data_IF_933074046434
#
_entry.id   IF_933074046434
#
_cell.length_a   1.000
_cell.length_b   1.000
_cell.length_c   1.000
_cell.angle_alpha   90.00
_cell.angle_beta   90.00
_cell.angle_gamma   90.00
#
_symmetry.space_group_name_H-M   'P 1'
#
loop_
_entity.id
_entity.type
_entity.pdbx_description
1 polymer ?
#
# COMPACT_ATOMS: atom_id res chain seq x y z
N UNK A 1 38.97 -50.94 50.10
CA UNK A 1 38.17 -51.15 50.82
C UNK A 1 37.29 -49.61 51.15
N UNK A 2 37.53 -49.36 52.72
CA UNK A 2 36.41 -47.85 52.62
C UNK A 2 37.10 -46.53 52.16
N UNK A 3 38.38 -46.61 52.03
CA UNK A 3 39.76 -45.90 51.46
C UNK A 3 38.23 -45.38 49.55
N UNK A 4 39.05 -45.97 48.97
CA UNK A 4 38.12 -46.44 47.82
C UNK A 4 36.72 -46.20 47.62
N UNK A 5 35.67 -46.25 48.69
CA UNK A 5 34.55 -46.01 48.72
C UNK A 5 34.38 -44.34 48.78
N UNK A 6 35.19 -43.64 49.85
CA UNK A 6 34.98 -42.90 49.64
C UNK A 6 35.59 -41.90 49.02
N UNK A 7 36.73 -42.20 48.40
CA UNK A 7 37.22 -41.57 46.79
C UNK A 7 36.56 -41.51 45.94
N UNK A 8 35.56 -42.44 46.05
CA UNK A 8 34.49 -42.91 44.89
C UNK A 8 33.23 -41.32 44.67
N UNK A 9 32.87 -41.48 46.15
CA UNK A 9 31.82 -40.81 46.68
C UNK A 9 32.04 -39.36 46.39
N UNK A 10 33.58 -38.80 46.77
CA UNK A 10 33.92 -37.50 46.31
C UNK A 10 34.17 -37.24 44.92
N UNK A 11 34.20 -37.96 44.05
CA UNK A 11 34.42 -37.86 42.22
C UNK A 11 33.15 -37.80 41.97
N UNK A 12 32.23 -38.57 42.39
CA UNK A 12 30.28 -38.11 42.00
C UNK A 12 30.14 -36.80 42.69
N UNK A 13 31.08 -36.68 43.64
CA UNK A 13 30.24 -35.06 44.18
C UNK A 13 30.57 -34.16 43.13
N UNK A 14 31.80 -34.22 42.96
CA UNK A 14 32.17 -32.96 42.10
C UNK A 14 32.00 -33.09 40.81
N UNK A 15 31.57 -34.54 40.26
CA UNK A 15 30.99 -34.75 38.94
C UNK A 15 29.65 -33.87 38.86
N UNK A 16 28.44 -34.24 39.42
CA UNK A 16 27.70 -33.27 39.94
C UNK A 16 27.49 -31.88 40.10
N UNK A 17 28.54 -31.67 40.78
CA UNK A 17 28.65 -30.14 41.07
C UNK A 17 29.05 -28.87 39.69
N UNK A 18 30.13 -30.03 38.72
CA UNK A 18 30.37 -29.61 37.71
C UNK A 18 29.22 -29.47 36.70
N UNK A 19 28.55 -30.65 36.82
CA UNK A 19 27.55 -30.63 35.84
C UNK A 19 26.30 -29.78 36.13
N UNK A 20 26.00 -29.44 37.56
CA UNK A 20 25.44 -27.99 37.52
C UNK A 20 25.41 -26.62 37.24
N UNK A 21 26.78 -25.89 37.33
CA UNK A 21 27.39 -25.56 36.73
C UNK A 21 27.30 -25.23 35.67
N UNK A 22 27.60 -26.43 34.54
CA UNK A 22 27.98 -26.42 33.14
C UNK A 22 26.31 -25.97 32.52
N UNK A 23 25.30 -26.76 33.41
CA UNK A 23 23.87 -26.67 33.10
C UNK A 23 23.46 -24.87 33.72
N UNK A 24 24.30 -24.32 34.96
CA UNK A 24 23.61 -22.92 34.71
C UNK A 24 24.20 -22.23 33.80
N UNK A 25 25.58 -22.56 33.43
CA UNK A 25 26.23 -21.23 32.10
C UNK A 25 25.42 -21.81 31.36
N UNK A 26 24.97 -22.67 30.95
CA UNK A 26 23.87 -22.81 29.35
C UNK A 26 22.58 -22.30 29.56
N UNK A 27 22.18 -22.29 30.47
CA UNK A 27 20.56 -21.49 31.03
C UNK A 27 20.87 -19.76 30.89
N UNK A 28 22.32 -19.33 31.56
CA UNK A 28 22.18 -18.03 31.85
C UNK A 28 22.52 -17.40 30.02
N UNK A 29 23.53 -18.60 29.28
CA UNK A 29 24.29 -18.27 27.47
C UNK A 29 22.54 -18.28 27.01
N UNK A 30 21.67 -19.04 27.47
CA UNK A 30 20.39 -18.90 25.93
C UNK A 30 19.48 -17.63 26.81
N UNK A 31 19.46 -17.42 28.13
CA UNK A 31 18.52 -16.20 28.48
C UNK A 31 19.63 -15.09 28.22
N UNK A 32 20.38 -15.21 28.02
CA UNK A 32 21.55 -13.75 27.10
C UNK A 32 21.14 -13.98 25.85
N UNK A 33 20.81 -14.75 25.16
CA UNK A 33 20.91 -15.08 23.83
C UNK A 33 19.21 -14.77 22.99
N UNK A 34 18.37 -14.67 23.79
CA UNK A 34 16.84 -14.58 24.03
C UNK A 34 16.89 -13.11 24.02
N UNK A 35 16.95 -12.57 25.59
CA UNK A 35 16.88 -11.07 25.75
C UNK A 35 17.90 -10.44 24.37
N UNK A 36 18.99 -11.17 23.80
CA UNK A 36 19.78 -10.16 22.31
C UNK A 36 18.63 -10.64 21.21
N UNK A 37 18.07 -11.71 20.79
CA UNK A 37 17.51 -11.73 19.98
C UNK A 37 16.29 -11.04 19.99
N UNK A 38 15.00 -10.42 21.26
CA UNK A 38 14.07 -9.93 21.85
C UNK A 38 14.72 -8.25 21.51
N UNK A 39 15.93 -7.87 21.61
CA UNK A 39 16.21 -6.56 21.15
C UNK A 39 16.32 -6.73 19.79
N UNK A 40 16.89 -7.22 19.23
CA UNK A 40 16.90 -7.03 17.72
C UNK A 40 16.00 -7.53 16.73
N UNK A 41 15.18 -8.05 17.24
CA UNK A 41 13.59 -8.13 16.42
C UNK A 41 13.21 -7.02 16.41
N UNK A 42 12.80 -6.08 17.84
CA UNK A 42 12.13 -4.95 18.48
C UNK A 42 12.28 -3.91 17.53
N UNK A 43 13.57 -3.89 17.45
CA UNK A 43 14.72 -2.35 16.49
C UNK A 43 14.13 -2.91 14.99
N UNK A 44 14.23 -4.08 14.52
CA UNK A 44 14.06 -4.30 13.23
C UNK A 44 12.43 -3.93 12.65
N UNK A 45 11.77 -4.81 13.72
CA UNK A 45 10.66 -3.86 13.59
C UNK A 45 10.34 -2.55 13.71
N UNK A 46 11.07 -2.20 14.45
CA UNK A 46 10.83 -0.77 14.05
C UNK A 46 11.22 0.42 12.90
N UNK A 47 12.38 -0.39 12.67
CA UNK A 47 13.13 -0.38 11.43
C UNK A 47 12.16 -0.15 9.88
N UNK A 48 11.42 -1.39 10.38
CA UNK A 48 10.44 -1.70 8.93
C UNK A 48 9.21 -1.07 8.73
N UNK A 49 8.99 -0.54 9.67
CA UNK A 49 7.64 0.66 10.08
C UNK A 49 8.12 1.76 9.57
N UNK A 50 9.30 2.35 10.20
CA UNK A 50 10.08 3.47 9.41
C UNK A 50 9.69 3.33 8.08
N UNK A 51 11.13 2.32 7.37
CA UNK A 51 10.76 2.72 6.14
C UNK A 51 9.48 2.34 5.06
N UNK A 52 8.31 1.45 5.87
CA UNK A 52 6.92 1.43 5.39
C UNK A 52 6.29 2.43 5.41
N UNK A 53 6.85 3.91 5.98
CA UNK A 53 6.33 4.90 6.39
C UNK A 53 6.78 6.14 5.49
N UNK A 54 8.15 5.79 5.01
CA UNK A 54 9.02 7.06 4.85
C UNK A 54 8.40 7.16 3.59
N UNK A 55 7.72 8.06 2.54
CA UNK A 55 7.54 8.77 1.62
C UNK A 55 8.45 8.90 0.71
N UNK A 56 8.42 8.73 -0.90
CA UNK A 56 9.60 9.17 -1.58
C UNK A 56 9.00 9.67 -2.89
N UNK A 57 9.23 10.93 -3.26
CA UNK A 57 8.58 11.25 -4.47
C UNK A 57 9.06 10.54 -5.73
N UNK A 58 8.16 10.03 -6.36
CA UNK A 58 8.85 9.36 -7.95
C UNK A 58 7.77 10.17 -9.36
N UNK A 59 8.26 10.64 -10.12
CA UNK A 59 7.68 11.27 -11.45
C UNK A 59 8.22 10.01 -12.31
N UNK A 60 6.69 9.85 -13.00
CA UNK A 60 6.89 8.97 -13.90
C UNK A 60 6.57 9.62 -15.57
N UNK A 61 6.94 9.12 -16.28
CA UNK A 61 6.71 10.14 -17.90
C UNK A 61 6.64 8.78 -18.79
N UNK A 62 5.42 8.63 -18.99
CA UNK A 62 4.68 7.49 -20.06
C UNK A 62 5.08 7.97 -21.48
N UNK A 63 5.89 7.67 -21.95
CA UNK A 63 6.47 7.78 -23.52
C UNK A 63 5.74 7.39 -24.68
N UNK A 64 5.56 6.78 -26.04
CA UNK A 64 4.22 6.50 -26.63
C UNK A 64 5.20 5.02 -26.45
N UNK A 65 3.21 4.08 -27.03
CA UNK A 65 3.67 2.34 -27.28
C UNK A 65 3.77 2.15 -28.58
N UNK A 66 4.41 1.58 -28.49
CA UNK A 66 5.48 0.75 -30.19
C UNK A 66 4.75 -0.39 -30.57
N UNK A 67 4.59 -0.96 -31.42
CA UNK A 67 4.21 -2.67 -32.00
C UNK A 67 5.51 -2.64 -33.10
N UNK A 68 4.95 -3.76 -33.26
CA UNK A 68 5.83 -5.11 -34.16
C UNK A 68 5.76 -4.09 -35.95
N UNK A 69 6.53 -3.82 -36.79
CA UNK A 69 6.45 -2.98 -37.61
C UNK A 69 5.22 -3.68 -38.60
N UNK A 70 4.68 -3.06 -39.20
CA UNK A 70 3.30 -3.42 -40.12
C UNK A 70 2.38 -4.53 -39.53
N UNK A 71 1.99 -4.04 -37.89
CA UNK A 71 1.03 -4.17 -37.49
C UNK A 71 -0.01 -3.83 -38.09
N UNK A 72 -1.47 -4.16 -38.25
CA UNK A 72 -2.71 -3.49 -38.46
C UNK A 72 -3.22 -2.63 -38.11
N UNK A 73 -2.88 -2.80 -36.70
CA UNK A 73 -3.18 -1.73 -35.06
C UNK A 73 -2.31 -1.59 -34.56
N UNK A 74 -2.76 -0.39 -33.93
CA UNK A 74 -1.65 0.33 -33.01
C UNK A 74 -2.63 0.47 -31.67
N UNK A 75 -1.73 0.95 -30.22
CA UNK A 75 -2.37 1.42 -29.25
C UNK A 75 -2.52 2.57 -29.05
N UNK A 76 -4.18 2.64 -28.64
CA UNK A 76 -3.92 4.21 -28.62
C UNK A 76 -4.33 4.84 -27.40
N UNK A 77 -4.02 3.92 -26.70
CA UNK A 77 -3.76 4.53 -24.96
C UNK A 77 -3.19 3.18 -23.67
N UNK A 78 -2.42 4.03 -23.16
CA UNK A 78 -1.50 3.19 -22.23
C UNK A 78 -2.02 4.01 -20.73
N UNK A 79 -2.67 3.02 -19.88
CA UNK A 79 -2.51 3.51 -18.48
C UNK A 79 -1.83 2.71 -17.31
N UNK A 80 -1.18 3.30 -16.52
CA UNK A 80 -0.73 3.19 -15.24
C UNK A 80 -1.50 3.38 -14.18
N UNK A 81 -1.70 2.21 -13.41
CA UNK A 81 -2.73 2.52 -12.47
C UNK A 81 -1.97 2.25 -11.12
N UNK A 82 -1.92 2.96 -9.78
CA UNK A 82 -1.31 2.77 -8.83
C UNK A 82 -2.22 2.60 -7.75
N UNK A 83 -2.69 1.85 -6.80
CA UNK A 83 -3.67 1.96 -5.80
C UNK A 83 -2.40 2.71 -4.54
N UNK A 84 -3.33 3.42 -4.63
CA UNK A 84 -2.69 4.04 -2.66
C UNK A 84 -3.62 4.51 -1.90
N UNK A 85 -3.75 4.75 -1.01
CA UNK A 85 -4.55 5.00 0.62
C UNK A 85 -5.04 6.43 0.14
N UNK A 86 -4.43 6.76 -0.74
CA UNK A 86 -4.70 8.55 -0.85
C UNK A 86 -6.13 8.60 -2.14
N UNK A 87 -6.07 7.67 -2.60
CA UNK A 87 -6.68 6.94 -3.89
C UNK A 87 -6.26 6.64 -4.92
N UNK A 88 -6.25 5.72 -6.07
CA UNK A 88 -5.78 5.34 -7.21
C UNK A 88 -5.15 6.72 -7.84
N UNK A 89 -4.12 6.39 -8.14
CA UNK A 89 -3.22 7.42 -9.46
C UNK A 89 -2.98 6.66 -10.42
N UNK A 90 -3.36 7.53 -11.43
CA UNK A 90 -3.57 6.95 -12.89
C UNK A 90 -3.17 7.71 -13.76
N UNK A 91 -1.83 7.20 -14.40
CA UNK A 91 -1.22 7.98 -15.85
C UNK A 91 -1.66 7.07 -17.33
N UNK A 92 -2.65 8.19 -17.77
CA UNK A 92 -2.65 7.76 -19.36
C UNK A 92 -1.91 8.70 -19.72
N UNK A 93 -1.40 7.64 -20.96
CA UNK A 93 -0.50 7.92 -22.07
C UNK A 93 -1.30 7.76 -23.71
N UNK A 94 -1.54 8.78 -24.02
CA UNK A 94 -2.50 8.62 -25.49
C UNK A 94 -1.27 8.47 -26.76
N UNK A 95 -0.50 7.85 -26.23
CA UNK A 95 1.06 8.47 -27.23
C UNK A 95 1.86 10.20 -26.99
N UNK A 96 1.23 10.55 -26.53
CA UNK A 96 2.10 11.72 -26.36
C UNK A 96 3.12 11.27 -24.65
N UNK A 97 4.37 12.32 -24.35
CA UNK A 97 4.99 12.54 -23.57
C UNK A 97 3.82 13.45 -22.57
N UNK A 98 3.24 12.22 -21.39
CA UNK A 98 2.65 12.70 -20.09
C UNK A 98 3.63 12.31 -18.83
N UNK A 99 3.39 13.29 -18.04
CA UNK A 99 4.32 13.07 -16.72
C UNK A 99 3.26 13.38 -15.31
N UNK A 100 3.24 12.36 -14.86
CA UNK A 100 2.82 12.80 -13.14
C UNK A 100 4.05 12.58 -11.82
N UNK A 101 3.63 13.16 -10.47
CA UNK A 101 3.99 12.83 -9.66
C UNK A 101 3.58 12.58 -8.62
N UNK A 102 4.09 11.52 -8.10
CA UNK A 102 3.37 11.62 -6.41
C UNK A 102 4.18 11.41 -5.46
N UNK A 103 4.14 10.81 -3.97
CA UNK A 103 4.85 10.82 -3.06
C UNK A 103 4.30 9.31 -2.47
N UNK A 104 5.41 8.33 -3.25
CA UNK A 104 5.46 6.64 -2.64
C UNK A 104 5.71 6.40 -1.74
N UNK A 105 4.87 5.11 -0.70
CA UNK A 105 5.34 4.67 0.25
C UNK A 105 5.00 3.43 0.24
N UNK A 106 5.73 1.99 0.62
CA UNK A 106 5.48 0.83 0.65
C UNK A 106 4.10 0.59 1.34
N UNK A 107 3.59 1.43 2.79
CA UNK A 107 2.28 1.05 3.52
C UNK A 107 1.23 1.98 2.26
N UNK A 108 1.17 3.03 2.00
CA UNK A 108 0.31 3.57 1.82
C UNK A 108 -0.32 3.14 0.05
N UNK A 109 0.89 2.61 -0.23
CA UNK A 109 0.45 2.20 -2.09
C UNK A 109 0.78 0.71 -2.16
N UNK A 110 0.03 -0.48 -3.42
CA UNK A 110 -0.08 -1.31 -3.07
C UNK A 110 -0.03 -2.14 -4.66
N UNK A 111 -1.22 -1.89 -5.10
CA UNK A 111 -1.91 -3.25 -6.29
C UNK A 111 -1.09 -1.76 -7.63
N UNK A 112 -0.27 -2.07 -8.31
CA UNK A 112 0.10 -1.90 -9.65
C UNK A 112 -0.68 -2.68 -11.01
N UNK A 113 -1.32 -1.71 -11.87
CA UNK A 113 -1.56 -2.31 -13.26
C UNK A 113 -1.10 -1.65 -14.51
N UNK A 114 -0.71 -1.96 -14.87
CA UNK A 114 -0.83 -1.60 -16.90
C UNK A 114 -1.65 -2.29 -17.67
N UNK A 115 -2.33 -1.05 -18.12
CA UNK A 115 -3.49 -1.67 -19.45
C UNK A 115 -3.08 -0.82 -20.29
N UNK A 116 -3.21 -1.89 -21.70
CA UNK A 116 -2.86 -1.69 -23.43
C UNK A 116 -3.84 -1.42 -23.92
N UNK A 117 -4.70 -0.39 -24.40
CA UNK A 117 -5.68 -0.50 -25.34
C UNK A 117 -5.83 -0.23 -26.52
N UNK A 118 -5.91 -1.41 -27.35
CA UNK A 118 -5.61 -1.74 -28.68
C UNK A 118 -7.03 -2.14 -29.64
N UNK A 119 -7.50 -1.08 -30.24
CA UNK A 119 -9.23 -1.15 -30.58
C UNK A 119 -9.83 -1.31 -29.64
N UNK A 120 -10.65 -2.83 -29.58
CA UNK A 120 -11.41 -2.71 -28.86
C UNK A 120 -11.00 -3.67 -27.84
N UNK A 121 -9.58 -4.09 -28.08
CA UNK A 121 -9.05 -4.68 -26.59
C UNK A 121 -8.36 -3.77 -25.79
N UNK A 122 -8.74 -4.66 -24.81
CA UNK A 122 -7.69 -4.01 -23.36
C UNK A 122 -6.78 -5.31 -23.03
N UNK A 123 -5.52 -4.92 -23.09
CA UNK A 123 -4.70 -6.17 -22.19
C UNK A 123 -3.87 -5.27 -20.95
N UNK A 124 -4.66 -6.40 -20.46
CA UNK A 124 -3.88 -6.21 -18.50
C UNK A 124 -2.58 -6.90 -18.09
N UNK A 125 -1.91 -6.12 -17.39
CA UNK A 125 -0.76 -6.67 -17.01
C UNK A 125 -0.93 -6.28 -15.79
N UNK A 126 -1.00 -7.26 -14.29
CA UNK A 126 -1.38 -6.95 -13.22
C UNK A 126 -0.41 -7.24 -11.95
N UNK A 127 -0.05 -6.44 -11.23
CA UNK A 127 1.03 -6.42 -10.07
C UNK A 127 0.71 -6.11 -8.80
N UNK A 128 0.14 -7.54 -8.03
CA UNK A 128 -0.40 -7.24 -6.61
C UNK A 128 0.25 -7.10 -5.48
N UNK A 129 -0.16 -7.18 -4.64
CA UNK A 129 0.44 -6.82 -3.38
C UNK A 129 1.55 -5.24 -3.08
N UNK A 130 1.14 -5.38 -1.78
CA UNK A 130 2.29 -3.80 -1.52
C UNK A 130 3.58 -3.73 -2.17
N UNK A 131 4.27 -4.87 -2.79
CA UNK A 131 5.17 -4.98 -4.14
C UNK A 131 4.86 -4.72 -4.84
N UNK A 132 3.82 -4.62 -5.83
CA UNK A 132 3.47 -4.45 -6.97
C UNK A 132 3.99 -3.00 -7.20
N UNK A 133 3.86 -2.17 -6.97
CA UNK A 133 4.94 -0.56 -7.93
C UNK A 133 6.04 -1.38 -7.73
N UNK A 134 6.92 -1.68 -7.18
CA UNK A 134 8.49 -2.21 -7.07
C UNK A 134 8.42 -3.26 -8.27
N UNK A 135 7.67 -4.45 -8.50
CA UNK A 135 7.86 -5.36 -9.25
C UNK A 135 7.67 -4.39 -11.02
N UNK A 136 6.80 -3.85 -11.21
CA UNK A 136 6.61 -2.49 -12.22
C UNK A 136 7.98 -1.96 -12.21
N UNK A 137 8.47 -1.24 -11.26
CA UNK A 137 9.55 -0.52 -11.63
C UNK A 137 10.85 -1.40 -11.97
N UNK A 138 10.99 -3.00 -11.38
CA UNK A 138 12.30 -3.73 -12.00
C UNK A 138 11.87 -4.23 -13.52
N UNK A 139 10.65 -4.33 -13.71
CA UNK A 139 10.35 -4.68 -14.74
C UNK A 139 11.18 -3.78 -16.33
N UNK A 140 10.53 -2.28 -15.80
CA UNK A 140 10.69 -1.23 -16.36
C UNK A 140 12.36 -0.80 -16.26
N UNK A 141 13.08 -1.19 -15.65
CA UNK A 141 14.45 -0.82 -14.76
C UNK A 141 15.32 0.18 -15.79
N UNK A 142 15.21 -0.30 -16.85
CA UNK A 142 15.82 0.58 -18.29
C UNK A 142 15.01 1.62 -18.77
N UNK A 143 14.02 1.89 -18.80
CA UNK A 143 12.48 2.44 -19.27
C UNK A 143 12.13 2.22 -19.99
N UNK A 144 12.46 0.54 -20.60
CA UNK A 144 11.24 0.05 -21.65
C UNK A 144 10.86 -1.20 -21.51
N UNK A 145 10.03 -2.52 -21.76
CA UNK A 145 9.53 -3.44 -21.54
C UNK A 145 9.14 -3.66 -22.61
N UNK A 146 9.28 -5.16 -23.70
CA UNK A 146 8.75 -5.52 -24.42
C UNK A 146 7.56 -6.40 -24.22
N UNK A 147 6.25 -7.20 -24.43
CA UNK A 147 5.60 -7.70 -24.28
C UNK A 147 5.26 -8.37 -25.31
N UNK A 148 5.18 -10.08 -25.29
CA UNK A 148 4.85 -10.60 -26.61
C UNK A 148 3.10 -11.17 -26.25
N UNK A 149 2.81 -11.37 -27.17
CA UNK A 149 1.17 -12.23 -27.02
C UNK A 149 1.13 -12.87 -26.33
N UNK A 150 1.83 -14.09 -26.36
CA UNK A 150 2.26 -14.77 -24.99
C UNK A 150 1.90 -14.28 -23.08
N UNK A 151 2.06 -12.68 -23.22
CA UNK A 151 2.24 -12.36 -22.21
C UNK A 151 0.49 -11.92 -21.87
N UNK A 152 -0.29 -11.89 -22.83
CA UNK A 152 -1.93 -11.61 -22.88
C UNK A 152 -2.60 -12.93 -23.33
N UNK A 153 -2.47 -14.08 -22.62
CA UNK A 153 -3.13 -15.57 -22.98
C UNK A 153 -4.57 -15.33 -23.21
N UNK A 154 -5.17 -14.58 -22.62
CA UNK A 154 -6.78 -14.59 -23.13
C UNK A 154 -7.07 -13.54 -24.24
N UNK A 155 -5.93 -12.37 -24.65
CA UNK A 155 -6.31 -11.85 -26.19
C UNK A 155 -5.54 -12.41 -26.94
N UNK A 156 -4.71 -13.10 -26.98
CA UNK A 156 -3.36 -13.53 -28.43
C UNK A 156 -3.82 -14.19 -29.26
N UNK A 157 -5.07 -14.90 -29.74
CA UNK A 157 -5.37 -15.20 -30.90
C UNK A 157 -5.70 -13.61 -31.46
N UNK A 158 -6.04 -12.85 -31.35
CA UNK A 158 -6.65 -11.58 -31.67
C UNK A 158 -5.23 -10.59 -31.87
N UNK A 159 -4.31 -10.43 -31.21
CA UNK A 159 -3.29 -9.89 -31.20
C UNK A 159 -2.62 -10.61 -32.13
N UNK A 160 -2.36 -11.95 -32.51
CA UNK A 160 -1.75 -12.74 -33.64
C UNK A 160 -2.25 -11.76 -35.14
N UNK A 161 -4.26 -12.72 -34.93
CA UNK A 161 -4.41 -11.89 -36.40
C UNK A 161 -4.22 -10.32 -36.83
N UNK A 162 -4.28 -9.29 -35.55
CA UNK A 162 -3.64 -7.79 -35.73
C UNK A 162 -2.11 -7.82 -36.35
N UNK A 163 -1.61 -8.59 -36.18
CA UNK A 163 -0.10 -8.98 -36.34
C UNK A 163 1.09 -8.66 -35.51
N UNK A 164 0.59 -8.31 -34.08
CA UNK A 164 0.82 -7.93 -33.55
C UNK A 164 1.73 -8.92 -32.52
N UNK A 165 3.38 -9.01 -32.57
CA UNK A 165 4.15 -10.34 -32.19
C UNK A 165 4.61 -9.04 -31.09
N UNK A 166 5.23 -8.47 -30.78
CA UNK A 166 5.72 -7.62 -29.92
C UNK A 166 4.99 -6.29 -29.09
N UNK A 167 5.12 -5.45 -28.45
CA UNK A 167 4.32 -4.42 -27.63
C UNK A 167 5.67 -3.83 -26.77
N UNK A 168 5.79 -2.54 -27.62
CA UNK A 168 7.12 -2.13 -26.64
C UNK A 168 6.27 -1.23 -25.65
N UNK A 169 6.49 -0.74 -24.70
CA UNK A 169 5.47 0.26 -23.76
C UNK A 169 7.58 0.89 -23.51
N UNK A 170 7.02 2.46 -22.88
CA UNK A 170 8.06 3.27 -22.41
C UNK A 170 8.05 4.22 -21.58
N UNK A 171 8.83 4.01 -20.45
CA UNK A 171 9.13 5.07 -19.23
C UNK A 171 9.82 5.62 -18.75
N UNK A 172 9.65 6.65 -18.73
CA UNK A 172 11.42 7.57 -18.22
C UNK A 172 11.02 7.59 -16.53
N UNK A 173 12.25 7.52 -15.85
CA UNK A 173 11.61 7.41 -13.87
C UNK A 173 12.49 8.95 -13.74
N UNK A 174 12.15 9.50 -12.34
CA UNK A 174 13.18 10.41 -11.73
C UNK A 174 12.36 10.06 -10.34
N UNK A 175 13.66 9.50 -9.48
CA UNK A 175 13.24 9.32 -8.08
C UNK A 175 13.56 7.47 -8.62
N UNK A 176 13.29 6.96 -9.18
CA UNK A 176 13.30 5.54 -9.56
C UNK A 176 14.25 4.81 -8.38
N UNK A 177 16.34 5.09 -8.14
CA UNK A 177 16.89 4.35 -7.23
C UNK A 177 16.62 4.43 -5.87
N UNK A 178 15.93 5.56 -5.21
CA UNK A 178 15.50 5.77 -3.86
C UNK A 178 14.70 5.16 -3.79
N UNK A 179 13.46 4.62 -4.49
CA UNK A 179 12.52 3.85 -4.98
C UNK A 179 12.47 2.21 -4.34
N UNK A 180 13.26 1.86 -5.39
CA UNK A 180 13.78 0.16 -5.15
C UNK A 180 15.48 0.34 -4.05
N UNK A 181 15.98 1.17 -3.90
CA UNK A 181 16.79 0.92 -2.57
C UNK A 181 15.99 0.72 -1.51
N UNK A 182 15.24 1.41 -0.67
CA UNK A 182 14.13 1.46 -0.15
C UNK A 182 13.35 -0.19 0.20
N UNK A 183 12.99 -0.63 -1.31
CA UNK A 183 12.19 -1.49 -1.08
C UNK A 183 13.28 -3.13 -0.95
N UNK A 184 14.79 -2.92 -1.36
CA UNK A 184 15.72 -3.82 -1.14
C UNK A 184 15.93 -3.70 0.31
N UNK A 185 15.90 -2.51 0.97
CA UNK A 185 16.24 -2.50 2.53
C UNK A 185 15.01 -3.04 3.25
N UNK A 186 13.69 -2.48 3.00
CA UNK A 186 12.88 -3.64 3.31
C UNK A 186 12.62 -5.08 3.44
N UNK A 187 12.96 -5.37 2.35
CA UNK A 187 12.76 -7.21 1.88
C UNK A 187 14.32 -7.47 2.76
N UNK A 188 15.27 -6.94 2.98
CA UNK A 188 16.74 -7.21 3.87
C UNK A 188 15.88 -7.39 5.39
N UNK A 189 15.71 -6.20 6.13
CA UNK A 189 14.93 -6.48 7.27
C UNK A 189 14.04 -7.33 7.75
N UNK A 190 12.73 -7.65 6.10
CA UNK A 190 12.18 -8.46 6.80
C UNK A 190 12.41 -10.12 6.98
N UNK A 191 13.42 -10.00 6.17
CA UNK A 191 14.30 -11.50 5.94
C UNK A 191 15.12 -11.76 7.28
N UNK A 192 15.72 -10.67 8.01
CA UNK A 192 16.37 -10.55 9.27
C UNK A 192 15.13 -10.56 9.77
N UNK A 193 14.27 -10.04 10.44
CA UNK A 193 13.15 -10.33 11.31
C UNK A 193 12.58 -11.96 11.32
N UNK A 194 12.53 -12.57 9.85
CA UNK A 194 12.09 -13.92 9.95
C UNK A 194 13.05 -15.12 10.57
N UNK A 195 14.37 -14.51 9.97
CA UNK A 195 15.78 -15.18 11.02
C UNK A 195 15.75 -14.77 12.35
N UNK A 196 15.63 -13.82 12.62
CA UNK A 196 15.65 -13.82 14.51
C UNK A 196 14.73 -14.18 14.95
N UNK A 197 13.79 -14.03 14.28
CA UNK A 197 12.42 -15.04 15.06
C UNK A 197 12.24 -16.16 15.09
N UNK A 198 12.75 -17.32 14.16
CA UNK A 198 13.39 -18.78 14.16
C UNK A 198 14.60 -18.93 15.19
N UNK A 199 15.37 -18.12 15.06
CA UNK A 199 16.62 -18.38 16.36
C UNK A 199 15.94 -17.95 17.54
N UNK A 200 15.09 -17.32 17.76
CA UNK A 200 14.40 -16.98 19.15
C UNK A 200 13.60 -17.89 19.82
N UNK A 201 12.59 -18.64 18.36
CA UNK A 201 11.65 -20.10 18.66
C UNK A 201 12.78 -20.95 19.30
N UNK A 202 13.85 -21.29 18.57
CA UNK A 202 14.97 -22.53 18.86
C UNK A 202 15.38 -22.34 20.15
N UNK A 203 15.63 -20.65 20.35
CA UNK A 203 16.20 -20.89 21.39
C UNK A 203 15.67 -21.22 22.82
N UNK A 204 14.07 -21.00 22.65
CA UNK A 204 12.88 -20.97 23.69
C UNK A 204 12.79 -22.96 23.70
N UNK A 205 12.91 -22.89 22.74
CA UNK A 205 12.72 -24.85 22.85
C UNK A 205 13.86 -25.30 23.61
N UNK A 206 15.12 -24.89 23.31
CA UNK A 206 15.99 -25.40 23.88
C UNK A 206 15.91 -25.15 25.75
N UNK A 207 15.76 -23.53 26.04
CA UNK A 207 15.36 -23.94 27.17
C UNK A 207 14.16 -24.31 27.80
N UNK A 208 12.97 -24.61 27.13
CA UNK A 208 12.43 -25.61 27.73
C UNK A 208 12.85 -27.01 28.12
N UNK A 209 13.77 -27.32 26.92
CA UNK A 209 14.06 -28.60 27.06
C UNK A 209 14.95 -29.24 28.41
N UNK A 210 16.26 -27.64 28.73
CA UNK A 210 16.83 -28.14 29.58
C UNK A 210 16.20 -27.72 30.88
N UNK A 211 15.14 -27.26 31.12
CA UNK A 211 13.92 -27.28 32.32
C UNK A 211 13.53 -28.32 32.32
N UNK A 212 12.60 -29.05 31.50
CA UNK A 212 11.81 -30.03 31.51
C UNK A 212 13.25 -31.41 31.38
N UNK A 213 14.49 -31.28 31.23
CA UNK A 213 15.42 -32.22 31.66
C UNK A 213 15.94 -32.22 33.14
N UNK A 214 16.17 -30.80 33.45
CA UNK A 214 16.16 -30.53 35.17
C UNK A 214 14.88 -31.04 36.18
N UNK A 215 13.76 -30.83 35.56
CA UNK A 215 13.28 -31.28 35.98
C UNK A 215 12.95 -32.95 36.36
N UNK A 216 13.18 -33.55 35.56
CA UNK A 216 13.46 -35.14 35.37
C UNK A 216 14.53 -35.63 36.19
N UNK A 217 15.64 -35.08 35.91
CA UNK A 217 16.67 -34.87 37.00
C UNK A 217 16.17 -35.17 38.26
N UNK A 218 15.49 -34.13 38.83
CA UNK A 218 15.01 -33.48 40.35
C UNK A 218 14.05 -34.76 40.61
N UNK A 219 13.13 -35.01 39.54
CA UNK A 219 12.33 -36.33 39.87
C UNK A 219 12.71 -37.64 40.30
N UNK A 220 13.79 -37.93 39.39
CA UNK A 220 14.78 -38.92 39.82
C UNK A 220 15.51 -39.68 40.74
N UNK A 221 16.22 -38.15 41.31
CA UNK A 221 16.66 -37.68 42.90
C UNK A 221 15.92 -38.36 44.05
N UNK A 222 14.64 -37.14 43.78
CA UNK A 222 13.66 -37.54 44.85
C UNK A 222 13.06 -39.20 45.03
N UNK A 223 13.06 -39.63 43.95
CA UNK A 223 12.29 -41.38 43.77
C UNK A 223 13.61 -42.16 44.58
N UNK A 224 15.25 -41.67 44.36
CA UNK A 224 16.33 -42.82 45.08
C UNK A 224 16.38 -42.27 46.47
N UNK A 225 15.90 -41.39 47.24
CA UNK A 225 16.08 -40.85 48.60
C UNK A 225 15.01 -42.35 49.08
N UNK A 226 16.26 -42.69 50.54
CA UNK A 226 15.95 -43.84 50.85
C UNK A 226 14.30 -43.40 51.85
N UNK A 227 13.69 -44.48 51.97
CA UNK A 227 12.59 -44.72 52.66
C UNK A 227 12.51 -43.62 54.00
N UNK A 228 13.71 -44.11 54.79
CA UNK A 228 13.79 -43.96 56.13
C UNK A 228 13.86 -42.41 56.45
N UNK A 229 13.33 -41.36 54.87
CA UNK A 229 13.96 -40.04 55.19
C UNK A 229 12.62 -39.29 54.72
N UNK A 230 11.99 -40.15 54.04
CA UNK A 230 10.38 -39.36 53.62
C UNK A 230 9.31 -39.20 54.76
N UNK A 231 9.66 -40.43 55.87
CA UNK A 231 8.90 -40.52 57.08
C UNK A 231 9.33 -38.88 58.19
N UNK A 232 10.02 -38.67 58.08
CA UNK A 232 10.61 -36.69 58.60
C UNK A 232 9.67 -36.07 57.52
N UNK A 233 8.30 -36.16 57.44
CA UNK A 233 7.56 -35.01 57.15
C UNK A 233 7.43 -34.70 58.99
N UNK A 234 8.03 -33.00 59.05
CA UNK A 234 7.77 -32.52 60.53
C UNK A 234 5.59 -33.02 60.09
N UNK A 235 5.45 -33.43 60.87
CA UNK A 235 4.19 -33.85 61.30
C UNK A 235 3.19 -32.42 61.21
N UNK A 236 3.28 -31.39 60.00
CA UNK A 236 2.48 -30.66 60.23
C UNK A 236 1.04 -31.28 60.15
N UNK A 237 0.55 -31.40 61.66
CA UNK A 237 -0.24 -31.68 62.40
C UNK A 237 -1.18 -30.81 61.36
N UNK A 238 -1.51 -30.64 59.84
CA UNK A 238 -3.16 -29.97 59.29
C UNK A 238 -3.99 -30.87 59.89
N UNK A 239 -4.39 -30.58 61.06
CA UNK A 239 -5.25 -30.46 61.74
C UNK A 239 -7.08 -29.63 60.53
N UNK A 240 -6.85 -31.08 59.24
CA UNK A 240 -7.88 -31.12 58.52
C UNK A 240 -8.89 -30.90 59.29
N UNK A 241 -9.44 -29.47 58.56
CA UNK A 241 -11.04 -29.16 59.93
C UNK A 241 -11.77 -30.46 58.91
N UNK A 242 -12.93 -31.05 59.97
CA UNK A 242 -13.87 -31.77 59.69
C UNK A 242 -14.67 -30.88 58.69
N UNK A 243 -14.59 -29.95 58.30
CA UNK A 243 -15.54 -28.93 57.47
C UNK A 243 -14.30 -28.48 56.94
N UNK A 244 -14.11 -28.87 55.11
CA UNK A 244 -13.65 -28.04 54.42
C UNK A 244 -14.90 -26.96 53.58
N UNK A 245 -15.90 -27.39 54.67
CA UNK A 245 -17.02 -26.28 53.50
C UNK A 245 -17.46 -24.71 54.59
N UNK A 246 -16.08 -24.16 54.98
CA UNK A 246 -16.29 -23.17 55.81
C UNK A 246 -16.29 -21.83 54.52
N UNK A 247 -16.24 -21.96 53.72
CA UNK A 247 -16.28 -20.75 52.28
C UNK A 247 -16.93 -21.29 51.45
N UNK A 248 -17.75 -22.79 51.45
CA UNK A 248 -19.30 -22.85 50.72
C UNK A 248 -20.11 -22.69 51.58
N UNK A 249 -20.77 -21.77 51.90
CA UNK A 249 -21.94 -21.86 52.33
C UNK A 249 -23.17 -21.55 51.36
N UNK A 250 -24.10 -22.63 51.39
CA UNK A 250 -25.13 -22.05 50.89
C UNK A 250 -26.68 -21.50 51.66
N UNK A 251 -26.14 -20.52 52.34
CA UNK A 251 -27.24 -19.69 53.35
C UNK A 251 -27.23 -18.40 52.89
N UNK A 252 -27.33 -18.03 51.35
CA UNK A 252 -27.04 -16.52 51.02
C UNK A 252 -28.66 -16.99 50.41
N UNK A 253 -29.63 -17.32 50.68
CA UNK A 253 -31.12 -17.32 49.99
C UNK A 253 -31.80 -16.24 50.48
N UNK A 254 -31.64 -15.19 49.65
CA UNK A 254 -32.79 -13.58 49.65
C UNK A 254 -32.11 -12.63 48.57
N UNK A 255 -31.88 -13.56 47.61
CA UNK A 255 -32.87 -12.27 46.52
C UNK A 255 -32.33 -13.10 45.11
N UNK A 256 -33.10 -13.98 44.50
CA UNK A 256 -32.51 -14.51 43.02
C UNK A 256 -32.82 -13.44 41.84
N UNK A 257 -32.06 -12.08 42.03
CA UNK A 257 -31.92 -11.78 40.52
C UNK A 257 -31.93 -13.18 39.51
N UNK A 258 -32.72 -12.79 38.41
CA UNK A 258 -33.02 -13.89 37.34
C UNK A 258 -31.30 -14.28 36.48
N UNK A 259 -30.85 -15.00 36.43
CA UNK A 259 -29.12 -15.13 35.60
C UNK A 259 -29.98 -14.32 34.17
N UNK A 260 -28.73 -13.79 33.73
CA UNK A 260 -28.37 -12.74 32.59
C UNK A 260 -27.19 -13.79 31.92
N UNK A 261 -27.59 -14.52 30.72
CA UNK A 261 -27.02 -15.26 29.79
C UNK A 261 -25.46 -14.40 29.83
N UNK A 262 -24.31 -15.35 30.44
CA UNK A 262 -23.10 -14.73 29.75
C UNK A 262 -22.77 -13.84 27.99
N UNK A 263 -22.92 -12.71 27.64
CA UNK A 263 -22.90 -13.06 26.27
C UNK A 263 -21.02 -13.20 26.08
N UNK A 264 -20.96 -13.77 25.20
CA UNK A 264 -19.72 -14.09 24.81
C UNK A 264 -18.83 -12.98 24.26
N UNK A 265 -17.68 -12.98 23.67
CA UNK A 265 -16.49 -11.67 23.27
C UNK A 265 -17.31 -11.46 21.70
N UNK A 266 -17.69 -12.51 21.20
CA UNK A 266 -18.41 -11.75 19.86
C UNK A 266 -19.36 -11.76 20.08
N UNK A 267 -20.39 -11.34 20.83
CA UNK A 267 -21.81 -11.03 20.36
C UNK A 267 -21.55 -9.11 21.64
N UNK A 268 -20.31 -9.09 22.08
CA UNK A 268 -20.47 -7.31 22.04
C UNK A 268 -19.31 -6.95 21.24
N UNK A 269 -18.46 -7.56 20.46
CA UNK A 269 -17.93 -7.21 18.99
C UNK A 269 -19.20 -6.68 18.32
N UNK A 270 -20.02 -7.25 18.18
CA UNK A 270 -21.13 -6.93 17.01
C UNK A 270 -22.29 -5.95 17.45
N UNK A 271 -22.37 -5.45 18.50
CA UNK A 271 -23.47 -4.42 19.41
C UNK A 271 -22.36 -2.93 19.26
N UNK A 272 -21.19 -3.33 18.99
CA UNK A 272 -20.05 -2.13 19.12
C UNK A 272 -20.09 -1.51 17.81
N UNK A 273 -20.13 -3.11 16.66
CA UNK A 273 -19.65 -1.84 15.07
C UNK A 273 -21.79 -1.37 14.83
N UNK A 274 -22.62 -2.10 15.67
CA UNK A 274 -23.86 -1.65 15.35
C UNK A 274 -24.47 0.12 15.86
N UNK A 275 -23.60 0.41 16.45
CA UNK A 275 -23.55 1.96 17.37
C UNK A 275 -22.67 2.33 16.35
N UNK A 276 -21.25 2.26 16.03
CA UNK A 276 -20.56 3.09 15.23
C UNK A 276 -21.61 3.45 13.74
N UNK A 277 -22.07 2.12 13.26
CA UNK A 277 -22.68 2.21 12.25
C UNK A 277 -24.22 3.62 12.07
N UNK A 278 -24.20 3.88 13.18
CA UNK A 278 -25.80 4.82 13.66
C UNK A 278 -25.05 5.92 13.17
N UNK A 279 -23.65 6.68 13.96
CA UNK A 279 -23.32 7.95 14.23
C UNK A 279 -22.75 8.59 12.28
N UNK A 280 -22.42 7.23 11.45
CA UNK A 280 -21.67 7.47 10.75
C UNK A 280 -22.61 7.89 9.05
N UNK A 281 -23.84 7.87 9.50
CA UNK A 281 -24.70 7.54 8.33
C UNK A 281 -26.06 8.57 8.71
N UNK A 282 -25.99 9.38 9.73
CA UNK A 282 -27.21 9.87 10.05
C UNK A 282 -27.18 11.56 10.52
N UNK A 283 -26.86 12.00 8.50
CA UNK A 283 -26.66 13.25 8.69
C UNK A 283 -27.31 13.78 6.92
N UNK A 284 -28.60 13.88 6.58
CA UNK A 284 -28.58 14.47 5.19
C UNK A 284 -28.46 16.40 5.46
N UNK A 285 -27.31 16.91 5.75
CA UNK A 285 -27.58 18.10 4.75
C UNK A 285 -27.72 18.48 3.53
N UNK A 286 -28.80 19.43 3.43
CA UNK A 286 -29.07 19.69 2.34
C UNK A 286 -28.42 20.85 1.10
N UNK A 287 -28.07 20.93 0.62
CA UNK A 287 -27.60 22.07 -0.75
C UNK A 287 -28.40 23.05 -0.67
N UNK A 288 -27.55 23.89 -0.84
CA UNK A 288 -28.54 25.76 -1.47
C UNK A 288 -28.18 25.60 -2.94
N UNK A 289 -29.27 25.93 -3.36
CA UNK A 289 -29.33 26.64 -5.00
C UNK A 289 -28.82 27.21 -5.64
N UNK A 290 -27.70 28.13 -6.23
CA UNK A 290 -27.38 29.06 -7.03
C UNK A 290 -28.49 29.38 -8.04
N UNK A 291 -28.55 30.54 -7.90
CA UNK A 291 -29.15 31.75 -8.77
C UNK A 291 -28.99 32.21 -9.75
N UNK A 292 -29.19 32.39 -11.31
CA UNK A 292 -28.93 32.67 -12.45
C UNK A 292 -28.69 34.13 -12.74
N UNK A 293 -27.43 34.20 -13.55
CA UNK A 293 -26.78 35.39 -14.14
C UNK A 293 -26.96 35.81 -15.27
N UNK A 294 -27.59 36.79 -16.30
CA UNK A 294 -28.49 37.00 -17.46
C UNK A 294 -27.25 37.21 -18.98
N UNK A 295 -27.86 36.79 -19.54
CA UNK A 295 -27.48 36.68 -21.40
C UNK A 295 -27.90 37.67 -21.78
N UNK A 296 -26.79 38.57 -22.75
CA UNK A 296 -26.93 39.17 -24.13
C UNK A 296 -25.40 40.06 -24.63
N UNK A 297 -25.54 39.97 -26.01
CA UNK A 297 -25.53 39.32 -27.13
C UNK A 297 -25.06 38.86 -28.02
N UNK A 298 -25.02 38.49 -29.15
CA UNK A 298 -24.66 37.75 -30.34
C UNK A 298 -24.05 38.83 -31.29
N UNK A 299 -22.99 39.15 -32.34
CA UNK A 299 -22.18 38.31 -33.53
C UNK A 299 -21.39 39.30 -33.99
N UNK A 300 -20.66 38.94 -34.85
CA UNK A 300 -20.43 37.83 -35.93
C UNK A 300 -18.93 37.72 -36.12
N UNK A 301 -18.83 35.94 -36.69
CA UNK A 301 -17.58 35.00 -37.38
C UNK A 301 -16.56 35.93 -38.19
N UNK A 302 -15.15 35.46 -37.73
CA UNK A 302 -14.26 35.55 -38.73
C UNK A 302 -13.56 37.00 -38.59
N UNK A 303 -12.63 37.12 -37.47
CA UNK A 303 -11.17 37.78 -36.66
C UNK A 303 -10.74 36.88 -36.22
N UNK A 304 -9.21 37.09 -36.76
CA UNK A 304 -8.33 36.87 -35.34
C UNK A 304 -8.45 38.28 -34.39
N UNK A 305 -8.94 37.64 -32.85
CA UNK A 305 -9.16 38.67 -31.73
C UNK A 305 -8.07 39.35 -31.58
N UNK A 306 -8.00 40.39 -31.23
CA UNK A 306 -6.41 41.76 -31.02
C UNK A 306 -5.94 40.99 -29.70
N UNK A 307 -4.41 41.30 -29.26
CA UNK A 307 -3.88 40.75 -27.90
C UNK A 307 -4.73 40.82 -26.64
N UNK A 308 -4.81 40.15 -26.12
CA UNK A 308 -5.70 40.05 -24.80
C UNK A 308 -4.96 39.98 -23.92
N UNK A 309 -4.81 40.81 -22.89
CA UNK A 309 -4.31 41.42 -22.02
C UNK A 309 -4.94 40.40 -20.46
N UNK A 310 -4.86 39.07 -20.51
CA UNK A 310 -5.74 38.22 -19.57
C UNK A 310 -5.41 36.80 -19.72
N UNK A 311 -5.47 36.04 -18.79
CA UNK A 311 -5.67 34.62 -18.96
C UNK A 311 -6.80 33.84 -19.38
N UNK A 312 -6.37 32.71 -20.34
CA UNK A 312 -7.12 32.06 -21.20
C UNK A 312 -6.90 30.75 -20.84
N UNK A 313 -8.02 29.61 -20.72
CA UNK A 313 -8.21 28.67 -20.39
C UNK A 313 -8.53 27.67 -21.61
N UNK A 314 -7.33 26.81 -21.83
CA UNK A 314 -7.24 26.13 -23.27
C UNK A 314 -8.02 24.93 -23.05
N UNK A 315 -9.14 24.41 -23.41
CA UNK A 315 -10.02 23.21 -23.28
C UNK A 315 -9.26 22.03 -24.05
N UNK A 316 -8.61 22.25 -24.70
CA UNK A 316 -7.39 21.08 -25.89
C UNK A 316 -7.47 21.49 -27.23
N UNK A 317 -7.03 20.41 -28.16
CA UNK A 317 -6.38 20.81 -29.64
C UNK A 317 -7.89 19.22 -29.85
N UNK A 318 -8.44 19.70 -30.60
CA UNK A 318 -9.78 18.36 -30.93
C UNK A 318 -9.70 18.24 -32.36
N UNK A 319 -10.24 17.54 -33.04
CA UNK A 319 -10.59 17.29 -34.60
C UNK A 319 -12.18 18.14 -34.99
N UNK A 320 -12.00 18.16 -36.04
CA UNK A 320 -13.23 19.08 -36.93
C UNK A 320 -14.70 18.96 -36.23
N UNK A 321 -14.76 17.71 -35.99
CA UNK A 321 -16.39 17.33 -35.78
C UNK A 321 -16.14 17.24 -33.95
N UNK A 322 -15.15 17.21 -32.86
CA UNK A 322 -15.11 17.08 -31.80
C UNK A 322 -14.85 18.81 -31.20
N UNK A 323 -14.15 19.52 -31.66
CA UNK A 323 -14.72 20.31 -31.68
C UNK A 323 -15.52 21.72 -32.16
N UNK A 324 -16.86 21.60 -33.18
CA UNK A 324 -17.86 21.83 -33.35
C UNK A 324 -19.00 21.39 -32.11
N UNK A 325 -18.50 19.88 -31.93
CA UNK A 325 -19.65 19.45 -30.42
C UNK A 325 -19.48 20.06 -29.33
N UNK A 326 -18.16 20.57 -28.87
CA UNK A 326 -17.59 20.90 -27.41
C UNK A 326 -17.98 22.56 -27.63
N UNK A 327 -18.13 23.40 -28.41
CA UNK A 327 -18.05 24.72 -29.18
C UNK A 327 -19.85 25.15 -29.02
N UNK A 328 -20.16 23.98 -30.16
CA UNK A 328 -21.93 24.24 -29.59
C UNK A 328 -22.37 23.90 -28.04
N UNK A 329 -21.79 23.10 -27.03
CA UNK A 329 -21.86 22.59 -25.85
C UNK A 329 -21.36 23.59 -25.18
N UNK A 330 -20.47 24.51 -25.13
CA UNK A 330 -20.01 25.86 -24.64
C UNK A 330 -20.41 26.64 -24.61
N UNK A 331 -21.62 26.83 -25.75
CA UNK A 331 -22.42 28.26 -26.24
C UNK A 331 -23.71 28.28 -25.71
N UNK A 332 -23.95 26.39 -25.41
CA UNK A 332 -25.52 26.06 -24.59
C UNK A 332 -25.53 26.86 -23.44
N UNK A 333 -24.38 27.49 -22.96
CA UNK A 333 -23.65 27.21 -21.40
C UNK A 333 -23.44 28.94 -21.47
N UNK A 334 -23.28 29.08 -22.30
CA UNK A 334 -23.48 30.79 -22.39
C UNK A 334 -21.95 31.32 -22.46
N UNK A 335 -20.71 30.50 -22.92
CA UNK A 335 -19.27 30.84 -22.73
C UNK A 335 -19.26 30.65 -24.10
N UNK A 336 -18.63 31.43 -24.17
CA UNK A 336 -18.13 31.77 -26.15
C UNK A 336 -16.79 31.43 -26.24
N UNK A 337 -16.47 30.32 -26.75
CA UNK A 337 -14.67 30.09 -27.23
C UNK A 337 -14.53 30.42 -28.41
N UNK A 338 -12.99 30.45 -27.62
CA UNK A 338 -11.94 31.03 -28.85
C UNK A 338 -11.47 29.93 -29.58
N UNK A 339 -11.47 29.57 -30.81
CA UNK A 339 -10.86 28.39 -31.52
C UNK A 339 -9.73 29.10 -32.65
N UNK A 340 -8.55 28.40 -32.83
CA UNK A 340 -7.55 28.42 -33.77
C UNK A 340 -6.87 27.16 -34.45
N UNK A 341 -7.03 27.41 -35.78
CA UNK A 341 -6.62 26.17 -36.92
C UNK A 341 -4.91 25.98 -35.97
N UNK A 342 -4.61 24.40 -36.13
CA UNK A 342 -3.69 24.17 -36.14
C UNK A 342 -3.42 22.89 -37.02
N UNK A 343 -2.64 22.97 -38.09
CA UNK A 343 -2.36 22.20 -39.23
C UNK A 343 -1.09 21.34 -38.35
N UNK A 344 -1.10 20.21 -38.59
CA UNK A 344 -0.29 19.19 -38.07
C UNK A 344 -0.40 17.87 -38.52
N UNK A 345 0.90 17.47 -39.50
CA UNK A 345 1.13 16.22 -40.32
C UNK A 345 0.21 16.26 -41.50
N UNK A 346 -0.43 17.00 -42.36
CA UNK A 346 -1.85 16.99 -42.90
C UNK A 346 -2.78 16.86 -42.69
N UNK A 347 -3.30 17.16 -41.52
CA UNK A 347 -4.57 17.05 -40.43
C UNK A 347 -4.55 18.38 -40.24
N UNK A 348 -6.05 18.85 -39.80
CA UNK A 348 -6.66 20.13 -39.33
C UNK A 348 -7.41 20.10 -37.70
N UNK A 349 -6.40 20.50 -37.00
CA UNK A 349 -7.07 20.34 -35.35
C UNK A 349 -7.43 21.93 -35.43
N UNK A 350 -8.59 22.33 -33.76
CA UNK A 350 -8.74 23.02 -33.51
C UNK A 350 -8.49 23.18 -32.53
N UNK A 351 -7.82 24.38 -32.09
CA UNK A 351 -7.39 24.21 -30.50
C UNK A 351 -8.41 25.42 -29.78
N UNK A 352 -9.32 24.85 -28.64
CA UNK A 352 -10.26 25.94 -28.14
C UNK A 352 -9.96 26.15 -26.88
N UNK A 353 -9.97 27.41 -26.70
CA UNK A 353 -9.96 28.28 -25.68
C UNK A 353 -11.00 28.92 -24.89
N UNK A 354 -10.92 29.52 -23.61
CA UNK A 354 -12.08 30.37 -23.12
C UNK A 354 -11.32 31.71 -22.53
N UNK A 355 -12.22 32.51 -22.19
CA UNK A 355 -11.73 33.71 -21.94
C UNK A 355 -11.75 35.34 -22.41
N UNK A 356 -11.18 35.82 -22.31
CA UNK A 356 -10.01 36.46 -21.02
C UNK A 356 -10.58 36.28 -19.98
N UNK A 357 -9.66 35.96 -18.61
CA UNK A 357 -9.98 36.06 -17.18
C UNK A 357 -8.65 37.17 -16.77
N UNK A 358 -9.28 37.87 -15.64
CA UNK A 358 -8.90 39.22 -15.02
C UNK A 358 -7.28 38.54 -14.30
N UNK A 359 -8.10 36.99 -13.51
CA UNK A 359 -6.18 36.64 -12.90
C UNK A 359 -6.71 34.99 -13.31
N UNK A 360 -5.17 34.38 -12.20
CA UNK A 360 -4.52 33.14 -12.70
C UNK A 360 -6.32 32.17 -11.97
N UNK A 361 -6.70 32.88 -10.58
CA UNK A 361 -7.72 32.00 -9.87
C UNK A 361 -8.81 31.80 -10.49
N UNK A 362 -9.71 33.11 -10.82
CA UNK A 362 -10.94 32.92 -12.13
C UNK A 362 -10.41 32.01 -12.99
N UNK A 363 -9.70 32.31 -13.94
CA UNK A 363 -9.00 31.11 -15.15
C UNK A 363 -9.27 29.83 -14.22
N UNK A 364 -8.49 29.20 -13.15
CA UNK A 364 -8.41 28.09 -12.16
C UNK A 364 -9.60 27.86 -11.99
N UNK A 365 -10.80 28.38 -11.18
CA UNK A 365 -11.94 28.00 -10.98
C UNK A 365 -13.01 27.52 -12.28
N UNK A 366 -13.01 28.96 -13.31
CA UNK A 366 -13.49 27.99 -14.85
C UNK A 366 -12.93 26.95 -15.12
N UNK A 367 -11.96 26.41 -15.09
CA UNK A 367 -10.77 25.49 -15.87
C UNK A 367 -11.45 24.26 -14.90
N UNK A 368 -11.40 24.17 -13.35
CA UNK A 368 -11.85 23.13 -12.21
C UNK A 368 -13.11 22.69 -13.06
N UNK A 369 -14.22 23.86 -13.43
CA UNK A 369 -15.49 23.85 -13.39
C UNK A 369 -15.70 22.93 -15.13
N UNK A 370 -14.71 23.47 -15.83
CA UNK A 370 -15.18 22.56 -17.21
C UNK A 370 -14.38 21.14 -17.36
N UNK A 371 -13.65 20.96 -16.76
CA UNK A 371 -12.90 19.53 -16.26
C UNK A 371 -13.59 18.62 -15.88
N UNK A 372 -14.52 19.38 -14.47
CA UNK A 372 -15.46 18.41 -13.77
C UNK A 372 -16.43 18.19 -14.79
N UNK A 373 -17.23 19.48 -15.80
CA UNK A 373 -18.30 19.20 -16.78
C UNK A 373 -18.08 18.20 -17.57
N UNK A 374 -17.48 18.69 -18.90
CA UNK A 374 -16.97 18.14 -19.89
C UNK A 374 -15.62 16.60 -19.70
N UNK A 375 -15.58 16.56 -18.72
CA UNK A 375 -14.10 15.62 -18.34
C UNK A 375 -13.21 15.56 -19.43
N UNK A 376 -12.69 16.67 -19.28
CA UNK A 376 -11.53 17.47 -20.34
C UNK A 376 -10.36 17.60 -18.82
N UNK A 377 -9.45 18.13 -19.27
CA UNK A 377 -8.10 18.79 -18.64
C UNK A 377 -7.66 20.04 -19.08
N UNK A 378 -8.34 21.22 -18.49
CA UNK A 378 -7.81 22.10 -19.22
C UNK A 378 -6.37 22.67 -18.87
N UNK A 379 -5.91 23.41 -19.84
CA UNK A 379 -4.58 24.31 -19.06
C UNK A 379 -4.55 25.90 -19.39
N UNK A 380 -4.26 26.15 -18.25
CA UNK A 380 -4.55 27.88 -18.25
C UNK A 380 -3.27 28.55 -18.59
N UNK A 381 -3.25 29.53 -19.57
CA UNK A 381 -2.08 29.85 -20.45
C UNK A 381 -2.41 31.31 -20.32
N UNK A 382 -1.33 31.81 -20.29
CA UNK A 382 -0.63 33.41 -20.14
C UNK A 382 -0.74 33.67 -21.70
N UNK A 383 -0.96 35.09 -22.39
CA UNK A 383 -0.18 35.35 -23.58
C UNK A 383 0.93 36.16 -22.99
N UNK A 384 2.50 35.13 -23.80
CA UNK A 384 3.83 35.56 -23.73
C UNK A 384 3.68 36.89 -24.89
N UNK A 385 4.11 38.16 -24.38
CA UNK A 385 4.65 39.25 -25.14
C UNK A 385 5.40 38.51 -26.06
N UNK A 386 5.77 38.53 -27.17
CA UNK A 386 5.88 38.21 -27.77
C UNK A 386 7.24 38.93 -28.10
N UNK A 387 8.34 38.54 -28.02
CA UNK A 387 9.56 38.93 -27.94
C UNK A 387 9.64 38.86 -29.71
N UNK A 388 9.32 40.10 -30.09
CA UNK A 388 9.63 40.50 -31.32
C UNK A 388 11.50 39.78 -32.01
N UNK A 389 11.32 39.48 -32.70
CA UNK A 389 13.14 38.92 -33.03
C UNK A 389 13.14 39.68 -34.82
N UNK A 390 13.77 40.74 -34.03
CA UNK A 390 14.96 41.95 -34.87
C UNK A 390 16.17 41.06 -35.26
N UNK A 391 16.34 40.50 -36.11
CA UNK A 391 17.15 40.20 -37.17
C UNK A 391 17.39 39.28 -38.10
#
# INVERSE_FOLDING_TARGET
GKLDEKLGQEQAKASREKADLDQQQQALEIKAKLQGADKVLNDTRAAIADLKKAALPITITGLPTGVTPGAKAVPYATVLTVQCASGPRALTNYNFPVSDTFSWSPEACGDTALEIKVETLTLAKKYPGPRGFGRFLREFYDGEHSFRAGDFPSQRTRLEELGIRNISVRYEFSGLDAVLRQMDQLAQLERREKEKLAEKQKLQETQDKLESRKLEQKRAELKQQPAAERDERPAVKAALPEKIAACWDSSGVATARAPQKPQTLLQRAEDEVKMVGRELFGRKEAAPKPAPVPAAPLKPEGAQPAPFEGYMVQLGLFGPENAARLKSALRSQGVEPHQYEVTREERVYYKIRIGPYPSEADAAEVAREMDAKFHIQSLIVRPTKSVSAAN
#
